data_IF_792048016009
#
_entry.id   IF_792048016009
#
_cell.length_a   1.000
_cell.length_b   1.000
_cell.length_c   1.000
_cell.angle_alpha   90.00
_cell.angle_beta   90.00
_cell.angle_gamma   90.00
#
_symmetry.space_group_name_H-M   'P 1'
#
loop_
_entity.id
_entity.type
_entity.pdbx_description
1 polymer ?
#
# COMPACT_ATOMS: atom_id res chain seq x y z
N UNK A 1 25.49 1.19 -8.43
CA UNK A 1 24.33 -0.01 -8.27
C UNK A 1 23.47 -0.03 -9.06
N UNK A 2 23.21 -1.25 -9.62
CA UNK A 2 21.77 -1.39 -10.64
C UNK A 2 20.59 -1.95 -9.72
N UNK A 3 19.75 -0.86 -9.04
CA UNK A 3 18.63 -1.22 -8.56
C UNK A 3 17.34 -1.52 -9.37
N UNK A 4 17.59 -1.73 -10.71
CA UNK A 4 16.41 -2.23 -11.33
C UNK A 4 16.46 -3.52 -11.08
N UNK A 5 17.20 -4.44 -10.80
CA UNK A 5 17.24 -5.86 -11.16
C UNK A 5 16.64 -6.51 -10.22
N UNK A 6 16.01 -5.38 -9.22
CA UNK A 6 15.51 -6.35 -8.06
C UNK A 6 13.88 -6.85 -8.47
N UNK A 7 13.50 -7.99 -7.78
CA UNK A 7 12.59 -8.49 -8.21
C UNK A 7 11.29 -8.44 -6.83
N UNK A 8 10.42 -8.38 -6.99
CA UNK A 8 9.75 -9.07 -5.83
C UNK A 8 9.36 -10.30 -5.73
N UNK A 9 10.18 -10.68 -4.03
CA UNK A 9 10.06 -12.27 -3.61
C UNK A 9 8.47 -12.32 -2.61
N UNK A 10 8.32 -11.44 -1.87
CA UNK A 10 7.09 -12.10 -1.49
C UNK A 10 5.96 -11.14 -1.12
N UNK A 11 4.98 -11.19 -1.11
CA UNK A 11 3.55 -10.28 -1.20
C UNK A 11 2.98 -11.09 -0.27
N UNK A 12 2.68 -10.01 0.92
CA UNK A 12 1.83 -10.20 1.90
C UNK A 12 0.28 -9.15 1.96
N UNK A 13 -0.60 -9.85 2.39
CA UNK A 13 -1.96 -9.28 2.77
C UNK A 13 -2.22 -9.21 4.08
N UNK A 14 -2.20 -8.41 4.76
CA UNK A 14 -2.74 -8.84 6.30
C UNK A 14 -3.48 -7.37 7.01
N UNK A 15 -4.00 -8.06 8.14
CA UNK A 15 -5.29 -6.81 8.94
C UNK A 15 -5.91 -6.29 7.95
N UNK A 16 -6.60 -7.29 7.46
CA UNK A 16 -8.27 -6.82 6.97
C UNK A 16 -9.29 -6.66 8.07
N UNK A 17 -9.87 -5.18 7.68
CA UNK A 17 -10.59 -4.93 8.51
C UNK A 17 -12.13 -4.07 7.82
N UNK A 18 -13.23 -4.84 8.06
CA UNK A 18 -14.17 -4.09 7.60
C UNK A 18 -14.65 -3.04 8.90
N UNK A 19 -14.53 -1.96 7.90
CA UNK A 19 -15.60 -0.54 8.37
C UNK A 19 -16.69 -0.20 7.57
N UNK A 20 -18.10 -0.32 8.47
CA UNK A 20 -19.49 -0.09 8.01
C UNK A 20 -19.61 1.47 8.32
N UNK A 21 -19.90 2.31 7.36
CA UNK A 21 -20.03 4.32 7.31
C UNK A 21 -21.68 4.22 7.20
N UNK A 22 -21.67 5.19 6.98
CA UNK A 22 -22.94 5.74 6.50
C UNK A 22 -23.38 5.94 5.00
N UNK A 23 -22.15 6.12 4.57
CA UNK A 23 -22.25 6.20 2.93
C UNK A 23 -21.31 4.86 2.42
N UNK A 24 -21.55 3.54 3.35
CA UNK A 24 -21.25 2.36 2.79
C UNK A 24 -20.15 1.43 3.21
N UNK A 25 -19.96 0.19 3.13
CA UNK A 25 -18.79 -0.76 3.52
C UNK A 25 -17.52 -0.53 2.92
N UNK A 26 -16.80 -0.23 4.01
CA UNK A 26 -14.87 -0.20 3.49
C UNK A 26 -14.47 -0.94 3.80
N UNK A 27 -12.99 -1.52 3.45
CA UNK A 27 -12.03 -2.83 3.70
C UNK A 27 -10.63 -2.06 3.97
N UNK A 28 -10.01 -2.17 4.83
CA UNK A 28 -8.82 -1.55 5.03
C UNK A 28 -8.01 -2.74 5.06
N UNK A 29 -6.80 -2.84 4.76
CA UNK A 29 -5.85 -4.30 5.13
C UNK A 29 -4.51 -3.29 4.54
N UNK A 30 -3.35 -4.04 5.05
CA UNK A 30 -1.48 -3.58 5.13
C UNK A 30 -1.60 -4.87 3.34
N UNK A 31 -0.61 -4.25 2.59
CA UNK A 31 -0.04 -5.16 1.15
C UNK A 31 1.20 -4.62 1.85
N UNK A 32 2.32 -6.12 2.07
CA UNK A 32 3.71 -5.66 2.06
C UNK A 32 4.43 -6.31 0.89
N UNK A 33 5.22 -5.59 0.79
CA UNK A 33 6.08 -6.15 -0.52
C UNK A 33 6.89 -6.19 -0.11
N UNK A 34 8.01 -7.51 -0.42
CA UNK A 34 9.93 -7.73 -0.23
C UNK A 34 10.67 -7.64 -1.54
N UNK A 35 11.73 -6.61 -1.29
CA UNK A 35 12.34 -7.24 -2.60
C UNK A 35 13.19 -7.88 -2.47
N UNK A 36 14.54 -8.84 -3.63
CA UNK A 36 15.28 -9.21 -3.40
C UNK A 36 16.38 -8.49 -2.80
N UNK A 37 17.36 -8.52 -2.00
CA UNK A 37 18.41 -7.97 -1.76
C UNK A 37 19.43 -7.52 -2.93
N UNK A 38 20.82 -6.79 -2.99
CA UNK A 38 21.22 -6.72 -3.83
C UNK A 38 22.44 -7.80 -4.33
N UNK A 39 22.14 -8.77 -3.57
CA UNK A 39 23.30 -10.53 -3.60
C UNK A 39 22.33 -11.07 -4.41
N UNK A 40 20.92 -10.94 -4.85
CA UNK A 40 19.87 -11.48 -5.44
C UNK A 40 19.19 -12.96 -3.91
N UNK A 41 19.55 -12.26 -3.06
CA UNK A 41 18.93 -13.35 -2.03
C UNK A 41 17.31 -12.44 -1.44
N UNK A 42 16.36 -13.64 -0.73
CA UNK A 42 15.06 -13.10 -0.94
C UNK A 42 15.15 -12.10 0.36
N UNK A 43 16.09 -11.93 0.91
CA UNK A 43 15.91 -11.03 2.16
C UNK A 43 15.90 -9.37 2.01
N UNK A 44 15.84 -9.25 0.70
CA UNK A 44 15.83 -7.21 0.87
C UNK A 44 15.14 -6.52 1.43
N UNK A 45 15.27 -5.51 1.09
CA UNK A 45 14.21 -4.37 1.43
C UNK A 45 12.88 -4.68 1.52
N UNK A 46 11.95 -4.10 2.36
CA UNK A 46 10.21 -4.33 2.79
C UNK A 46 9.45 -2.85 2.47
N UNK A 47 8.24 -2.83 1.96
CA UNK A 47 7.67 -1.92 2.56
C UNK A 47 6.09 -2.12 2.27
N UNK A 48 5.57 -1.61 3.61
CA UNK A 48 4.45 -1.96 3.60
C UNK A 48 3.32 -0.43 3.11
N UNK A 49 2.28 -0.97 2.80
CA UNK A 49 1.52 0.18 2.38
C UNK A 49 0.04 0.07 2.65
N UNK A 50 -1.01 0.90 3.38
CA UNK A 50 -1.71 0.97 4.25
C UNK A 50 -2.86 1.27 3.70
N UNK A 51 -4.23 0.68 3.22
CA UNK A 51 -5.13 1.38 1.98
C UNK A 51 -6.53 0.49 2.87
N UNK A 52 -7.43 1.58 2.33
CA UNK A 52 -8.77 1.17 2.32
C UNK A 52 -9.57 1.11 0.61
N UNK A 53 -10.41 0.32 0.94
CA UNK A 53 -10.84 -0.02 -0.87
C UNK A 53 -12.62 0.08 -0.18
N UNK A 54 -13.85 0.76 -1.32
CA UNK A 54 -15.26 0.57 -0.86
C UNK A 54 -15.32 -1.06 -1.25
N UNK A 55 -16.57 -1.66 -0.56
CA UNK A 55 -16.79 -2.79 -0.70
C UNK A 55 -18.29 -3.01 -1.12
N UNK A 56 -18.02 -3.46 -2.20
CA UNK A 56 -19.33 -3.57 -3.30
C UNK A 56 -19.99 -5.36 -2.39
N UNK A 57 -21.10 -4.97 -1.95
CA UNK A 57 -22.43 -5.41 -1.51
C UNK A 57 -22.33 -7.18 -1.54
N UNK A 58 -21.56 -8.02 -2.93
CA UNK A 58 -21.25 -9.59 -3.02
C UNK A 58 -19.75 -9.66 -3.23
N UNK A 59 -19.07 -8.77 -2.68
CA UNK A 59 -17.21 -8.89 -2.86
C UNK A 59 -17.22 -10.34 -2.42
N UNK A 60 -16.22 -11.27 -2.96
CA UNK A 60 -15.48 -11.92 -1.56
C UNK A 60 -14.16 -11.42 -0.95
N UNK A 61 -13.69 -12.45 -0.23
CA UNK A 61 -11.90 -12.44 -0.01
C UNK A 61 -11.22 -11.63 -0.22
N UNK A 62 -11.38 -13.00 -1.93
CA UNK A 62 -10.28 -12.69 -3.28
C UNK A 62 -10.44 -11.52 -3.35
N UNK A 63 -11.56 -10.73 -4.04
CA UNK A 63 -11.83 -9.92 -4.83
C UNK A 63 -11.60 -8.64 -4.01
N UNK A 64 -11.54 -8.68 -2.07
CA UNK A 64 -11.27 -7.29 -1.86
C UNK A 64 -9.27 -7.20 -1.95
N UNK A 65 -8.43 -8.81 -1.30
CA UNK A 65 -7.34 -8.96 -1.84
C UNK A 65 -6.59 -8.53 -2.63
N UNK A 66 -7.94 -8.96 -3.52
CA UNK A 66 -7.25 -8.27 -5.08
C UNK A 66 -7.06 -6.67 -5.68
N UNK A 67 -8.09 -6.12 -4.80
CA UNK A 67 -8.22 -4.58 -4.73
C UNK A 67 -7.29 -4.12 -3.92
N UNK A 68 -7.03 -4.19 -2.85
CA UNK A 68 -5.92 -3.90 -2.02
C UNK A 68 -4.74 -4.04 -2.77
N UNK A 69 -4.31 -5.14 -3.43
CA UNK A 69 -2.64 -5.06 -3.81
C UNK A 69 -2.84 -4.29 -5.07
N UNK A 70 -4.27 -4.06 -6.12
CA UNK A 70 -4.71 -3.38 -7.54
C UNK A 70 -4.28 -1.46 -7.03
N UNK A 71 -4.85 -1.52 -5.67
CA UNK A 71 -4.66 -0.17 -5.32
C UNK A 71 -3.13 0.43 -4.83
N UNK A 72 -2.41 -0.79 -4.07
CA UNK A 72 -1.09 -0.70 -3.83
C UNK A 72 -0.15 -0.62 -4.78
N UNK A 73 -0.69 -1.45 -5.95
CA UNK A 73 0.45 -0.92 -7.06
C UNK A 73 -0.05 0.12 -7.90
N UNK A 74 -1.13 0.77 -8.06
CA UNK A 74 -1.74 1.98 -8.25
C UNK A 74 -0.84 3.24 -7.64
N UNK A 75 -0.90 3.22 -6.54
CA UNK A 75 0.24 4.14 -5.38
C UNK A 75 1.51 4.22 -5.66
N UNK A 76 2.02 2.71 -6.42
CA UNK A 76 4.03 2.62 -6.58
C UNK A 76 3.82 3.49 -7.55
N UNK A 77 3.03 3.08 -8.49
CA UNK A 77 3.18 3.68 -10.00
C UNK A 77 3.21 5.20 -9.45
N UNK A 78 2.27 5.77 -9.39
CA UNK A 78 2.45 7.02 -8.87
C UNK A 78 3.62 7.47 -8.17
N UNK A 79 4.26 7.25 -7.70
CA UNK A 79 5.27 7.60 -6.58
C UNK A 79 6.71 7.43 -7.55
N UNK A 80 6.49 6.29 -8.29
CA UNK A 80 7.67 5.31 -9.47
C UNK A 80 7.51 6.77 -10.88
N UNK A 81 6.64 7.52 -10.89
CA UNK A 81 6.69 8.53 -11.74
C UNK A 81 7.03 9.42 -11.52
N UNK A 82 7.19 10.26 -10.05
CA UNK A 82 7.80 11.34 -9.72
C UNK A 82 9.37 11.67 -9.56
N UNK A 83 10.05 12.51 -9.75
CA UNK A 83 11.15 12.76 -9.07
C UNK A 83 11.42 12.36 -7.55
N UNK A 84 12.88 12.35 -7.35
CA UNK A 84 13.18 11.81 -5.81
C UNK A 84 12.47 13.25 -4.94
N UNK A 85 12.71 13.85 -5.38
CA UNK A 85 12.52 14.82 -4.59
C UNK A 85 10.90 15.37 -4.30
N UNK A 86 9.98 15.03 -5.65
CA UNK A 86 8.63 15.16 -5.42
C UNK A 86 8.10 14.04 -4.44
N UNK A 87 8.28 12.19 -4.97
CA UNK A 87 8.27 11.50 -4.12
C UNK A 87 8.33 11.56 -2.82
N UNK A 88 9.44 12.71 -2.51
CA UNK A 88 9.68 12.63 -0.83
C UNK A 88 8.67 13.35 -0.10
N UNK A 89 8.12 14.96 -1.22
CA UNK A 89 7.63 16.04 -0.83
C UNK A 89 5.98 15.15 -0.31
N UNK A 90 5.52 14.31 -1.88
CA UNK A 90 4.40 13.14 -1.03
C UNK A 90 4.17 12.72 0.03
N UNK A 91 5.55 11.82 0.56
CA UNK A 91 5.48 11.12 1.63
C UNK A 91 5.49 11.95 2.48
N UNK A 92 6.09 13.28 2.88
CA UNK A 92 5.91 14.00 4.15
C UNK A 92 4.49 14.44 4.06
N UNK A 93 4.00 14.77 3.30
CA UNK A 93 2.51 15.41 3.24
C UNK A 93 1.23 14.40 3.97
N UNK A 94 1.91 13.11 3.61
CA UNK A 94 1.11 12.12 4.10
C UNK A 94 1.16 12.28 5.94
N UNK A 95 2.74 12.43 6.12
CA UNK A 95 2.38 12.45 7.74
C UNK A 95 2.53 13.12 8.48
N UNK A 96 1.76 14.43 7.83
CA UNK A 96 1.08 15.88 8.48
C UNK A 96 -0.52 15.16 8.64
N UNK A 97 -0.87 14.58 7.60
CA UNK A 97 -2.13 14.21 8.14
C UNK A 97 -2.82 13.43 9.56
N UNK A 98 -1.53 12.37 9.83
CA UNK A 98 -1.46 12.14 11.28
C UNK A 98 -1.54 13.40 12.32
N UNK A 99 -1.28 14.41 12.36
CA UNK A 99 -1.00 15.40 13.34
C UNK A 99 -2.41 16.44 12.95
N UNK A 100 -3.49 16.14 12.43
CA UNK A 100 -4.93 17.08 12.68
C UNK A 100 -5.55 16.02 13.60
N UNK A 101 -5.65 16.44 15.37
CA UNK A 101 -6.57 16.20 15.82
C UNK A 101 -7.93 16.09 15.58
N UNK A 102 -8.39 15.41 15.60
CA UNK A 102 -9.79 14.84 15.41
C UNK A 102 -10.46 15.85 16.42
N UNK A 103 -10.81 17.25 16.27
CA UNK A 103 -11.56 18.33 17.17
C UNK A 103 -12.59 17.43 17.50
N UNK A 104 -13.07 17.86 18.88
CA UNK A 104 -13.94 16.99 19.34
C UNK A 104 -15.21 17.44 18.99
#
# INVERSE_FOLDING_TARGET
>A
MDYSKRLITDVQITGLQQHEGYDGTTVSGSVRLQLSAHDGNEFGPTATIELATDLTGNATFQDVERQLLVAALGVLGRLAALSPKDAHAELQKSRFRQYLSKTP
#
